data_IF_899571198966
#
_entry.id   IF_899571198966
#
_cell.length_a   1.000
_cell.length_b   1.000
_cell.length_c   1.000
_cell.angle_alpha   90.00
_cell.angle_beta   90.00
_cell.angle_gamma   90.00
#
_symmetry.space_group_name_H-M   'P 1'
#
loop_
_entity.id
_entity.type
_entity.pdbx_description
1 polymer ?
#
# COMPACT_ATOMS: atom_id res chain seq x y z
N UNK A 1 -0.73 8.89 21.78
CA UNK A 1 -0.59 9.23 20.26
C UNK A 1 0.41 9.33 19.71
N UNK A 2 1.11 8.49 18.70
CA UNK A 2 2.71 8.80 17.76
C UNK A 2 2.26 9.77 17.27
N UNK A 3 3.21 10.91 16.76
CA UNK A 3 3.76 11.90 16.60
C UNK A 3 3.85 11.47 14.94
N UNK A 4 3.50 11.86 14.01
CA UNK A 4 3.68 12.04 12.28
C UNK A 4 4.96 11.53 11.74
N UNK A 5 6.25 12.27 12.82
CA UNK A 5 7.64 11.86 12.86
C UNK A 5 7.70 10.36 13.06
N UNK A 6 7.17 9.97 14.20
CA UNK A 6 7.40 8.41 14.33
C UNK A 6 6.89 7.50 13.43
N UNK A 7 5.85 8.07 12.42
CA UNK A 7 5.46 7.07 11.67
C UNK A 7 6.34 7.35 10.37
N UNK A 8 6.85 8.26 10.31
CA UNK A 8 8.08 8.16 9.12
C UNK A 8 9.37 7.54 9.72
N UNK A 9 9.47 7.14 10.72
CA UNK A 9 10.40 6.49 11.27
C UNK A 9 10.49 4.74 11.36
N UNK A 10 8.77 4.47 11.16
CA UNK A 10 8.23 2.92 11.02
C UNK A 10 8.73 2.73 9.29
N UNK A 11 8.64 3.97 8.45
CA UNK A 11 9.32 3.80 7.08
C UNK A 11 10.03 3.55 6.72
N UNK A 12 11.13 4.60 7.09
CA UNK A 12 12.39 4.87 6.64
C UNK A 12 13.75 3.61 6.71
N UNK A 13 14.33 2.71 6.03
CA UNK A 13 14.86 1.86 5.79
C UNK A 13 14.30 0.95 5.91
N UNK A 14 13.19 0.63 5.72
CA UNK A 14 12.47 -0.65 6.24
C UNK A 14 12.29 -1.16 4.94
N UNK A 15 12.19 -2.77 4.58
CA UNK A 15 12.43 -2.80 3.61
C UNK A 15 11.29 -3.71 3.21
N UNK A 16 10.85 -3.89 1.70
CA UNK A 16 9.48 -4.36 1.53
C UNK A 16 9.91 -5.97 1.26
N UNK A 17 8.97 -7.18 1.86
CA UNK A 17 9.21 -8.28 1.72
C UNK A 17 8.41 -9.08 1.35
N UNK A 18 7.37 -8.49 1.16
CA UNK A 18 6.07 -8.78 0.17
C UNK A 18 5.25 -8.27 -0.47
N UNK A 19 5.01 -8.65 -1.54
CA UNK A 19 3.47 -7.84 -2.14
C UNK A 19 2.29 -9.06 -2.12
N UNK A 20 1.08 -8.72 -2.02
CA UNK A 20 0.08 -9.31 -2.05
C UNK A 20 -1.22 -8.32 -2.60
N UNK A 21 -2.01 -9.03 -2.07
CA UNK A 21 -3.51 -8.49 -2.79
C UNK A 21 -4.13 -8.18 -1.04
N UNK A 22 -5.14 -7.11 -1.46
CA UNK A 22 -5.47 -6.63 0.19
C UNK A 22 -6.56 -7.60 -0.22
N UNK A 23 -6.76 -7.55 1.41
CA UNK A 23 -7.83 -8.86 2.03
C UNK A 23 -9.03 -8.27 1.92
N UNK A 24 -10.44 -8.81 1.69
CA UNK A 24 -11.51 -8.69 2.30
C UNK A 24 -11.47 -7.61 3.14
N UNK A 25 -11.10 -8.56 4.44
CA UNK A 25 -10.81 -8.14 5.91
C UNK A 25 -10.76 -6.38 6.04
N UNK A 26 -9.20 -6.22 5.25
CA UNK A 26 -8.65 -4.85 4.77
C UNK A 26 -9.80 -3.57 4.51
N UNK A 27 -10.09 -4.21 3.07
CA UNK A 27 -10.95 -3.03 2.32
C UNK A 27 -12.38 -3.16 3.05
N UNK A 28 -12.53 -3.47 4.04
CA UNK A 28 -14.04 -4.03 4.73
C UNK A 28 -14.02 -2.68 5.61
N UNK A 29 -12.52 -2.41 6.28
CA UNK A 29 -12.25 -1.92 7.18
C UNK A 29 -12.30 -0.03 6.58
N UNK A 30 -11.89 -0.17 5.19
CA UNK A 30 -11.64 1.16 4.16
C UNK A 30 -12.77 1.58 3.89
N UNK A 31 -13.64 0.74 4.10
CA UNK A 31 -15.65 0.45 3.04
C UNK A 31 -14.95 0.57 2.01
N UNK A 32 -14.18 -0.17 1.16
CA UNK A 32 -13.95 -0.70 0.03
C UNK A 32 -14.12 -1.53 -0.83
N UNK A 33 -14.73 -1.48 -1.77
CA UNK A 33 -15.27 -2.39 -2.65
C UNK A 33 -14.28 -2.87 -3.77
N UNK A 34 -13.50 -4.23 -3.36
CA UNK A 34 -12.71 -4.36 -4.39
C UNK A 34 -13.47 -5.31 -5.91
N UNK A 35 -14.14 -4.84 -6.04
CA UNK A 35 -15.02 -5.54 -7.55
C UNK A 35 -14.38 -5.57 -8.40
N UNK A 36 -13.18 -3.82 -8.44
CA UNK A 36 -12.41 -3.62 -9.66
C UNK A 36 -10.87 -3.74 -9.72
N UNK A 37 -10.37 -4.61 -9.66
CA UNK A 37 -8.63 -4.66 -9.68
C UNK A 37 -8.32 -4.56 -8.59
N UNK A 38 -7.69 -5.69 -7.85
CA UNK A 38 -7.24 -5.70 -5.90
C UNK A 38 -6.37 -5.17 -5.90
N UNK A 39 -6.63 -4.40 -4.97
CA UNK A 39 -4.90 -3.52 -4.01
C UNK A 39 -4.29 -3.72 -3.98
N UNK A 40 -2.92 -3.67 -4.42
CA UNK A 40 -1.71 -4.34 -3.75
C UNK A 40 -1.30 -3.74 -2.48
N UNK A 41 -0.63 -4.36 -1.34
CA UNK A 41 -0.52 -4.06 -0.38
C UNK A 41 1.28 -4.54 0.15
N UNK A 42 1.80 -3.78 0.21
CA UNK A 42 3.39 -4.06 0.59
C UNK A 42 3.38 -4.24 2.10
N UNK A 43 4.12 -5.53 2.54
CA UNK A 43 4.06 -6.14 3.28
C UNK A 43 5.66 -5.64 4.39
N UNK A 44 6.04 -4.74 4.91
CA UNK A 44 6.98 -4.64 5.26
C UNK A 44 7.82 -5.07 6.33
N UNK A 45 9.26 -5.44 6.34
CA UNK A 45 9.92 -6.40 7.31
C UNK A 45 9.54 -5.87 8.69
N UNK A 46 9.13 -5.00 8.89
CA UNK A 46 8.72 -4.04 10.44
C UNK A 46 7.44 -4.11 10.72
N UNK A 47 6.50 -5.16 9.37
CA UNK A 47 4.98 -5.42 10.25
C UNK A 47 4.27 -4.69 9.19
N UNK A 48 5.12 -3.43 8.73
CA UNK A 48 4.04 -2.40 8.71
C UNK A 48 3.34 -2.41 7.18
N UNK A 49 2.27 -2.00 7.11
CA UNK A 49 1.33 -2.39 5.55
C UNK A 49 0.99 -1.53 4.94
N UNK A 50 1.50 -1.14 3.50
CA UNK A 50 1.41 0.25 2.84
C UNK A 50 0.50 -0.44 1.76
N UNK A 51 -0.72 0.60 0.96
CA UNK A 51 -1.10 0.24 0.14
C UNK A 51 -1.54 1.79 -0.51
N UNK A 52 -2.02 1.55 -1.52
CA UNK A 52 -2.13 3.18 -2.04
C UNK A 52 -4.06 3.18 -2.28
N UNK A 53 -4.07 4.67 -1.55
CA UNK A 53 -5.42 4.83 -1.80
C UNK A 53 -6.06 5.51 -2.90
N UNK A 54 -6.88 5.83 -3.45
CA UNK A 54 -7.79 6.72 -4.90
C UNK A 54 -7.12 7.94 -4.26
N UNK A 55 -7.32 8.80 -3.43
CA UNK A 55 -7.42 9.61 -2.74
C UNK A 55 -6.95 10.07 -1.36
N UNK A 56 -7.27 11.23 -1.15
CA UNK A 56 -6.94 11.83 0.19
C UNK A 56 -7.53 11.50 1.33
N UNK A 57 -9.26 10.91 0.84
CA UNK A 57 -10.98 11.25 1.28
C UNK A 57 -10.70 9.49 1.75
N UNK A 58 -10.01 9.19 1.04
CA UNK A 58 -9.93 7.02 1.23
C UNK A 58 -10.87 6.91 -0.17
N UNK A 59 -11.31 7.12 -0.55
CA UNK A 59 -11.83 6.56 -2.07
C UNK A 59 -11.53 5.44 -2.96
N UNK A 60 -11.74 4.34 -2.34
CA UNK A 60 -11.35 3.24 -2.89
C UNK A 60 -9.53 3.24 -2.98
N UNK A 61 -8.82 1.63 -3.47
CA UNK A 61 -7.92 1.17 -3.63
C UNK A 61 -7.47 2.25 -4.68
N UNK A 62 -6.08 3.00 -4.57
CA UNK A 62 -5.19 3.36 -5.34
C UNK A 62 -4.12 2.63 -6.44
N UNK A 63 -3.38 3.06 -7.42
CA UNK A 63 -2.47 2.23 -8.48
C UNK A 63 -0.86 2.05 -7.55
N UNK A 64 -0.43 1.24 -7.62
CA UNK A 64 1.03 1.46 -7.65
C UNK A 64 2.06 1.17 -8.53
N UNK A 65 2.84 2.23 -9.15
CA UNK A 65 3.77 2.02 -10.03
C UNK A 65 5.17 2.33 -9.71
N UNK A 66 5.66 1.32 -10.41
CA UNK A 66 7.28 0.95 -10.45
C UNK A 66 8.16 0.74 -12.01
N UNK A 67 9.26 1.71 -11.80
CA UNK A 67 10.03 1.03 -12.83
C UNK A 67 10.79 0.09 -12.66
N UNK A 68 11.58 -0.48 -13.59
CA UNK A 68 12.52 -1.49 -13.89
C UNK A 68 13.81 -0.93 -13.73
N UNK A 69 14.94 -1.30 -13.21
CA UNK A 69 16.36 -0.85 -13.91
C UNK A 69 16.59 -0.41 -15.54
N UNK A 70 15.40 -0.86 -16.75
CA UNK A 70 15.72 -0.51 -17.49
C UNK A 70 14.94 0.41 -18.25
N UNK A 71 14.02 1.11 -17.32
CA UNK A 71 12.92 2.20 -17.49
C UNK A 71 11.93 1.52 -17.62
N UNK A 72 11.31 0.60 -17.68
CA UNK A 72 10.03 0.08 -17.65
C UNK A 72 9.16 0.06 -16.83
N UNK A 73 7.97 0.72 -16.95
CA UNK A 73 6.86 1.03 -16.32
C UNK A 73 5.66 0.03 -16.15
N UNK A 74 5.50 -0.25 -14.58
CA UNK A 74 4.75 -1.24 -14.40
C UNK A 74 4.18 -0.85 -13.57
N UNK A 75 2.67 -1.05 -13.77
CA UNK A 75 1.19 -0.74 -12.12
C UNK A 75 1.20 -2.43 -11.78
N UNK A 76 0.97 -2.32 -10.41
CA UNK A 76 1.08 -3.04 -9.74
C UNK A 76 -0.25 -3.50 -8.29
#
# INVERSE_FOLDING_TARGET
MGTIENAYNDLEGAKIVKIREMTKKEADNEYWDLSHNGCRVLELDNGVCLYASQDYEGNGPGALFFYDRKGTTYAV
#
